data_IF_399680835848
#
_entry.id   IF_399680835848
#
_cell.length_a   1.000
_cell.length_b   1.000
_cell.length_c   1.000
_cell.angle_alpha   90.00
_cell.angle_beta   90.00
_cell.angle_gamma   90.00
#
_symmetry.space_group_name_H-M   'P 1'
#
loop_
_entity.id
_entity.type
_entity.pdbx_description
1 polymer ?
#
# COMPACT_ATOMS: atom_id res chain seq x y z
N UNK A 1 -14.60 49.73 -29.87
CA UNK A 1 -14.79 50.56 -29.35
C UNK A 1 -16.27 49.24 -28.99
N UNK A 2 -16.00 48.36 -28.50
CA UNK A 2 -17.23 46.94 -27.50
C UNK A 2 -16.71 46.04 -27.35
N UNK A 3 -15.95 45.27 -26.16
CA UNK A 3 -15.70 44.19 -25.80
C UNK A 3 -17.00 43.48 -26.03
N UNK A 4 -16.93 42.06 -26.49
CA UNK A 4 -18.04 41.10 -25.81
C UNK A 4 -16.24 39.84 -25.81
N UNK A 5 -17.50 39.77 -24.30
CA UNK A 5 -16.34 38.51 -23.38
C UNK A 5 -17.54 37.59 -23.91
N UNK A 6 -16.58 36.33 -24.14
CA UNK A 6 -16.83 34.56 -23.81
C UNK A 6 -16.26 34.30 -23.51
N UNK A 7 -16.59 33.19 -22.87
CA UNK A 7 -16.48 31.93 -21.60
C UNK A 7 -15.92 30.89 -22.02
N UNK A 8 -15.52 30.27 -23.35
CA UNK A 8 -15.67 29.35 -23.77
C UNK A 8 -14.50 29.11 -24.71
N UNK A 9 -12.95 28.08 -23.64
CA UNK A 9 -11.72 27.57 -24.67
C UNK A 9 -10.81 27.78 -24.10
N UNK A 10 -10.96 26.48 -22.50
CA UNK A 10 -10.22 26.29 -22.26
C UNK A 10 -9.99 24.42 -22.28
N UNK A 11 -9.64 24.15 -23.65
CA UNK A 11 -9.31 22.68 -23.21
C UNK A 11 -8.10 22.77 -24.31
N UNK A 12 -6.81 21.75 -24.06
CA UNK A 12 -6.02 21.27 -24.50
C UNK A 12 -4.67 22.20 -24.90
N UNK A 13 -3.68 22.81 -23.85
CA UNK A 13 -1.95 22.87 -24.05
C UNK A 13 -1.44 21.75 -24.14
N UNK A 14 -1.87 20.91 -24.86
CA UNK A 14 -0.41 19.43 -25.58
C UNK A 14 1.22 20.88 -25.45
N UNK A 15 1.69 20.13 -24.56
CA UNK A 15 3.33 20.75 -24.84
C UNK A 15 3.80 19.60 -25.68
N UNK A 16 3.94 20.26 -27.20
CA UNK A 16 5.06 19.76 -28.08
C UNK A 16 6.29 20.22 -27.47
N UNK A 17 7.13 19.38 -27.38
CA UNK A 17 8.56 19.36 -27.46
C UNK A 17 8.99 19.45 -28.51
N UNK A 18 9.35 19.92 -29.33
CA UNK A 18 10.02 19.92 -30.97
C UNK A 18 11.32 20.15 -30.38
N UNK A 19 11.88 18.86 -30.86
CA UNK A 19 13.65 18.87 -30.83
C UNK A 19 14.08 19.07 -32.04
N UNK A 20 14.39 20.06 -32.61
CA UNK A 20 14.97 19.95 -33.81
C UNK A 20 16.01 19.41 -34.06
N UNK A 21 16.31 18.44 -35.02
CA UNK A 21 17.36 18.19 -35.61
C UNK A 21 17.65 17.65 -36.49
N UNK A 22 18.41 18.20 -37.41
CA UNK A 22 18.75 18.01 -39.34
C UNK A 22 18.79 16.39 -39.85
N UNK A 23 18.18 15.90 -40.33
CA UNK A 23 17.89 14.35 -40.96
C UNK A 23 17.65 13.20 -40.33
N UNK A 24 16.25 13.36 -40.00
CA UNK A 24 15.90 11.92 -39.64
C UNK A 24 14.00 12.19 -40.11
N UNK A 25 13.75 11.12 -40.77
CA UNK A 25 12.50 11.09 -41.02
C UNK A 25 11.68 10.58 -40.10
N UNK A 26 10.62 11.50 -39.58
CA UNK A 26 9.56 11.01 -38.25
C UNK A 26 8.36 10.12 -38.72
N UNK A 27 9.29 8.96 -37.94
CA UNK A 27 7.93 7.92 -37.51
C UNK A 27 7.46 8.16 -36.34
N UNK A 28 5.88 8.99 -36.56
CA UNK A 28 5.01 8.47 -35.50
C UNK A 28 4.59 7.51 -35.40
N UNK A 29 4.85 6.96 -34.44
CA UNK A 29 4.66 5.90 -33.82
C UNK A 29 3.56 6.09 -33.18
N UNK A 30 2.41 5.38 -33.33
CA UNK A 30 0.60 5.54 -32.83
C UNK A 30 0.97 5.52 -31.41
N UNK A 31 0.49 6.89 -30.66
CA UNK A 31 0.04 6.71 -29.65
C UNK A 31 -0.23 5.68 -29.20
N UNK A 32 0.37 4.62 -27.97
CA UNK A 32 -0.40 3.63 -27.39
C UNK A 32 -1.33 4.25 -26.58
N UNK A 33 -2.36 4.28 -26.51
CA UNK A 33 -3.46 5.01 -25.25
C UNK A 33 -3.14 3.91 -23.96
N UNK A 34 -2.24 4.56 -23.22
CA UNK A 34 -1.99 3.52 -21.76
C UNK A 34 -2.98 4.22 -21.09
N UNK A 35 -4.09 2.94 -20.72
CA UNK A 35 -5.07 2.89 -19.79
C UNK A 35 -4.05 3.23 -18.64
N UNK A 36 -4.45 4.04 -17.55
CA UNK A 36 -4.17 4.35 -16.45
C UNK A 36 -4.77 2.97 -15.56
N UNK A 37 -3.73 2.20 -15.46
CA UNK A 37 -4.46 1.25 -14.83
C UNK A 37 -4.20 0.98 -12.71
N UNK A 38 -5.54 1.67 -12.22
CA UNK A 38 -5.29 2.11 -10.85
C UNK A 38 -5.06 0.31 -10.43
N UNK A 39 -4.28 0.20 -9.24
CA UNK A 39 -4.03 -0.90 -8.19
C UNK A 39 -5.09 -1.50 -8.68
N UNK A 40 -6.17 -1.26 -8.26
CA UNK A 40 -7.67 -2.66 -8.79
C UNK A 40 -7.76 -3.08 -9.48
N UNK A 41 -6.84 -2.88 -10.37
CA UNK A 41 -7.55 -3.11 -11.86
C UNK A 41 -6.51 -4.41 -12.59
N UNK A 42 -5.35 -4.69 -11.97
CA UNK A 42 -4.34 -5.58 -12.45
C UNK A 42 -4.79 -7.29 -11.63
N UNK A 43 -4.32 -7.65 -12.80
CA UNK A 43 -4.38 -9.15 -12.48
C UNK A 43 -3.28 -9.54 -12.08
N UNK A 44 -3.73 -10.80 -11.53
CA UNK A 44 -2.14 -11.32 -11.13
C UNK A 44 -0.92 -12.20 -12.24
N UNK A 45 -1.57 -12.31 -13.76
CA UNK A 45 -1.08 -12.98 -14.32
C UNK A 45 -0.79 -11.08 -15.16
N UNK A 46 -1.11 -10.05 -15.01
CA UNK A 46 -0.29 -8.50 -15.57
C UNK A 46 0.90 -8.59 -14.56
N UNK A 47 0.82 -8.83 -13.08
CA UNK A 47 2.18 -8.50 -12.53
C UNK A 47 3.11 -9.87 -12.82
N UNK A 48 3.12 -10.86 -12.98
CA UNK A 48 3.98 -12.04 -13.60
C UNK A 48 4.87 -11.88 -14.60
N UNK A 49 3.72 -11.57 -15.60
CA UNK A 49 4.21 -11.10 -17.03
C UNK A 49 5.10 -9.47 -16.65
N UNK A 50 4.82 -8.40 -16.25
CA UNK A 50 4.91 -7.26 -16.16
C UNK A 50 6.60 -7.12 -15.40
N UNK A 51 6.33 -7.67 -13.84
CA UNK A 51 7.09 -7.52 -13.18
C UNK A 51 7.75 -9.00 -12.49
N UNK A 52 7.69 -9.68 -13.17
CA UNK A 52 8.12 -11.12 -13.16
C UNK A 52 7.84 -11.54 -11.38
N UNK A 53 6.80 -11.38 -10.93
CA UNK A 53 6.21 -11.71 -9.64
C UNK A 53 6.24 -12.89 -9.77
N UNK A 54 6.39 -13.50 -8.85
CA UNK A 54 6.57 -14.91 -8.20
C UNK A 54 5.91 -15.28 -6.75
N UNK A 55 5.03 -16.21 -6.77
CA UNK A 55 4.35 -16.18 -5.53
C UNK A 55 4.38 -16.97 -4.70
N UNK A 56 5.03 -16.95 -3.28
CA UNK A 56 5.10 -18.42 -2.41
C UNK A 56 4.20 -18.26 -1.46
N UNK A 57 3.40 -19.35 -1.08
CA UNK A 57 2.59 -19.57 0.20
C UNK A 57 3.57 -20.22 1.27
N UNK A 58 3.92 -19.67 2.23
CA UNK A 58 4.67 -20.51 3.41
C UNK A 58 4.53 -19.75 4.81
N UNK A 59 4.74 -20.17 5.63
CA UNK A 59 4.64 -19.32 7.28
C UNK A 59 5.72 -18.26 7.44
N UNK A 60 5.47 -17.14 7.35
CA UNK A 60 6.77 -16.04 7.69
C UNK A 60 7.59 -16.44 8.68
N UNK A 61 9.01 -16.91 8.17
CA UNK A 61 10.17 -17.50 9.17
C UNK A 61 10.52 -15.95 10.35
N UNK A 62 9.92 -14.47 10.14
CA UNK A 62 10.05 -13.80 10.97
C UNK A 62 9.11 -14.06 12.26
N UNK A 63 7.90 -14.41 12.11
CA UNK A 63 7.14 -14.81 13.02
C UNK A 63 7.47 -15.56 14.02
N UNK A 64 8.20 -16.27 14.16
CA UNK A 64 9.15 -17.25 14.86
C UNK A 64 9.39 -16.46 16.10
N UNK A 65 9.80 -15.62 15.81
CA UNK A 65 10.55 -14.27 16.46
C UNK A 65 9.47 -13.26 17.32
N UNK A 66 7.90 -13.54 16.47
CA UNK A 66 7.03 -12.35 17.12
C UNK A 66 6.77 -12.80 18.62
N UNK A 67 7.05 -11.92 19.25
CA UNK A 67 6.44 -11.96 20.95
C UNK A 67 4.57 -11.66 20.97
N UNK A 68 4.23 -12.26 21.64
CA UNK A 68 2.50 -11.47 21.65
C UNK A 68 2.92 -10.29 22.62
N UNK A 69 2.29 -9.51 22.07
CA UNK A 69 2.23 -8.01 22.39
C UNK A 69 0.80 -7.77 22.96
N UNK A 70 1.08 -7.29 24.61
CA UNK A 70 -0.11 -7.19 25.24
C UNK A 70 -1.21 -5.72 24.77
N UNK A 71 -1.87 -5.57 24.41
CA UNK A 71 -2.40 -4.74 23.93
C UNK A 71 -2.94 -3.93 25.06
N UNK A 72 -3.02 -2.17 25.22
CA UNK A 72 -2.71 -1.39 26.39
C UNK A 72 -4.87 -1.70 26.58
N UNK A 73 -5.03 -0.96 27.46
CA UNK A 73 -6.12 -1.06 28.31
C UNK A 73 -6.87 -0.42 27.78
N UNK A 74 -6.71 0.97 26.98
CA UNK A 74 -7.42 1.69 25.82
C UNK A 74 -7.95 1.01 24.85
N UNK A 75 -6.97 0.42 23.85
CA UNK A 75 -7.17 -0.79 22.94
C UNK A 75 -8.38 -1.82 23.30
N UNK A 76 -8.10 -2.35 24.12
CA UNK A 76 -8.73 -3.52 24.62
C UNK A 76 -10.12 -3.39 24.72
N UNK A 77 -11.03 -1.97 25.27
CA UNK A 77 -11.70 -1.41 25.88
C UNK A 77 -12.43 -0.97 24.76
N UNK A 78 -11.73 -0.53 23.73
CA UNK A 78 -11.91 -0.09 22.53
C UNK A 78 -12.36 -0.86 21.12
N UNK A 79 -11.57 -2.19 21.12
CA UNK A 79 -11.89 -3.42 20.54
C UNK A 79 -13.42 -4.04 21.18
N UNK A 80 -13.94 -3.80 22.13
CA UNK A 80 -14.73 -4.52 23.35
C UNK A 80 -16.44 -3.53 22.77
N UNK A 81 -16.07 -1.68 22.80
CA UNK A 81 -16.53 -1.41 22.30
C UNK A 81 -17.35 -1.46 21.06
N UNK A 82 -16.45 -1.59 20.40
CA UNK A 82 -16.28 -1.50 18.72
C UNK A 82 -17.38 -2.63 18.07
N UNK A 83 -17.39 -3.92 19.18
CA UNK A 83 -18.73 -5.01 18.82
C UNK A 83 -20.45 -4.29 19.36
N UNK A 84 -20.69 -2.87 19.27
CA UNK A 84 -21.91 -2.34 19.34
C UNK A 84 -22.15 -1.86 18.23
N UNK A 85 -20.90 -1.20 18.09
CA UNK A 85 -20.94 -0.70 16.54
C UNK A 85 -21.59 -1.37 15.32
N UNK A 86 -22.32 -0.45 14.46
CA UNK A 86 -22.76 -0.89 12.93
C UNK A 86 -21.45 -1.07 12.08
N UNK A 87 -20.94 -1.92 12.25
CA UNK A 87 -20.12 -2.34 10.93
C UNK A 87 -20.69 -2.75 9.66
N UNK A 88 -21.34 -2.09 8.89
CA UNK A 88 -21.90 -2.56 7.70
C UNK A 88 -21.22 -2.14 6.41
N UNK A 89 -20.04 -1.69 6.13
CA UNK A 89 -19.33 -1.08 5.26
C UNK A 89 -17.76 -1.29 5.58
N UNK A 90 -17.12 -0.88 4.97
CA UNK A 90 -15.35 -1.13 5.27
C UNK A 90 -14.98 0.29 5.86
N UNK A 91 -15.81 1.48 5.82
CA UNK A 91 -14.96 2.59 6.54
C UNK A 91 -15.37 2.64 8.05
N UNK A 92 -16.91 1.84 8.10
CA UNK A 92 -17.21 1.45 9.59
C UNK A 92 -16.13 0.45 10.01
N UNK A 93 -15.70 -0.39 9.43
CA UNK A 93 -14.40 -1.50 9.59
C UNK A 93 -13.26 -0.42 9.85
N UNK A 94 -12.78 0.20 8.98
CA UNK A 94 -11.48 1.32 9.34
C UNK A 94 -11.74 2.39 10.77
N UNK A 95 -13.05 2.82 10.47
CA UNK A 95 -13.48 3.76 12.31
C UNK A 95 -13.13 3.16 13.48
N UNK A 96 -13.41 1.66 13.63
CA UNK A 96 -13.69 1.18 15.13
C UNK A 96 -13.12 0.05 15.21
N UNK A 97 -12.28 -0.33 14.14
CA UNK A 97 -11.26 -1.30 14.60
C UNK A 97 -10.18 -1.36 14.18
N UNK A 98 -10.15 -0.99 12.37
CA UNK A 98 -8.22 -0.40 12.09
C UNK A 98 -7.66 0.33 12.80
N UNK A 99 -8.31 1.50 12.69
CA UNK A 99 -7.39 2.79 12.86
C UNK A 99 -7.31 2.69 14.76
N UNK A 100 -8.11 2.04 15.04
CA UNK A 100 -7.56 1.90 16.82
C UNK A 100 -6.35 1.06 16.83
N UNK A 101 -6.57 0.09 16.22
CA UNK A 101 -5.13 -1.00 16.13
C UNK A 101 -4.20 -0.77 15.60
N UNK A 102 -4.07 -0.22 14.49
CA UNK A 102 -2.99 0.49 13.70
C UNK A 102 -2.17 2.02 14.22
N UNK A 103 -3.26 2.57 15.12
CA UNK A 103 -2.58 3.52 16.15
C UNK A 103 -1.81 3.05 17.64
N UNK A 104 -2.11 1.83 17.90
CA UNK A 104 -1.33 1.20 19.16
C UNK A 104 -0.23 0.62 18.35
N UNK A 105 -0.38 0.35 17.27
CA UNK A 105 0.89 -0.51 16.16
C UNK A 105 2.03 0.90 16.12
N UNK A 106 1.51 2.00 16.03
CA UNK A 106 2.34 3.33 15.90
C UNK A 106 2.77 3.97 16.99
N UNK A 107 1.85 3.87 18.14
CA UNK A 107 2.46 4.35 19.47
C UNK A 107 3.80 3.09 19.40
N UNK A 108 3.85 1.74 19.96
CA UNK A 108 4.88 1.03 20.19
C UNK A 108 6.02 1.07 19.59
N UNK A 109 5.70 2.05 17.83
CA UNK A 109 6.71 2.13 16.86
C UNK A 109 6.87 3.71 17.28
N UNK A 110 6.39 4.39 17.60
CA UNK A 110 6.71 6.07 18.09
C UNK A 110 8.05 6.38 16.69
N UNK A 111 8.92 5.98 17.27
CA UNK A 111 9.90 6.59 17.20
C UNK A 111 11.12 6.33 16.00
N UNK A 112 10.28 5.48 15.03
CA UNK A 112 10.54 4.54 13.91
C UNK A 112 9.98 4.81 12.53
N UNK A 113 8.21 4.65 12.83
CA UNK A 113 7.33 4.65 11.51
C UNK A 113 6.14 5.83 11.70
N UNK A 114 5.65 6.05 10.99
CA UNK A 114 4.54 7.08 10.71
C UNK A 114 3.81 6.31 9.96
N UNK A 115 2.45 6.29 10.12
CA UNK A 115 1.08 5.86 9.54
C UNK A 115 0.15 6.64 8.69
N UNK A 116 -0.16 6.50 7.87
CA UNK A 116 -0.82 7.25 6.78
C UNK A 116 -2.43 6.57 6.39
N UNK A 117 -3.55 7.17 5.97
CA UNK A 117 -4.81 6.12 5.48
C UNK A 117 -5.05 7.57 4.16
N UNK A 118 -5.74 6.21 3.24
CA UNK A 118 -6.01 6.80 2.13
C UNK A 118 -5.23 7.53 1.09
N UNK A 119 -4.22 7.37 0.99
CA UNK A 119 -2.80 8.60 0.81
C UNK A 119 -2.82 7.98 -0.74
N UNK A 120 -2.32 8.94 -1.99
CA UNK A 120 -2.17 8.69 -3.01
C UNK A 120 -1.10 8.06 -3.27
N UNK A 121 -0.75 6.92 -3.98
CA UNK A 121 0.62 6.34 -4.20
C UNK A 121 1.02 6.18 -5.40
N UNK A 122 1.88 6.88 -6.31
CA UNK A 122 1.87 6.85 -7.81
C UNK A 122 2.93 6.87 -7.87
N UNK A 123 3.66 5.86 -8.99
CA UNK A 123 5.41 5.36 -9.50
C UNK A 123 5.40 6.31 -10.43
N UNK A 124 6.00 7.19 -10.80
CA UNK A 124 6.39 8.09 -11.74
C UNK A 124 6.82 7.38 -13.22
N UNK A 125 7.78 6.14 -13.21
CA UNK A 125 8.48 5.46 -13.35
C UNK A 125 7.34 4.95 -14.03
N UNK A 126 6.44 4.05 -13.66
CA UNK A 126 4.83 3.06 -13.97
C UNK A 126 3.85 3.81 -14.54
N UNK A 127 3.76 4.30 -15.70
CA UNK A 127 2.37 5.17 -15.57
C UNK A 127 0.83 4.32 -15.17
N UNK A 128 1.20 2.58 -15.11
CA UNK A 128 0.17 1.82 -14.40
C UNK A 128 0.01 1.95 -13.25
N UNK A 129 1.16 2.30 -12.46
CA UNK A 129 0.72 2.09 -11.00
C UNK A 129 0.63 2.97 -10.35
N UNK A 130 -0.42 3.52 -10.23
CA UNK A 130 -1.28 4.62 -9.82
C UNK A 130 -2.59 4.53 -8.62
N UNK A 131 -2.52 5.18 -7.94
CA UNK A 131 -3.83 4.92 -7.14
C UNK A 131 -3.71 5.36 -5.41
N UNK A 132 -5.18 4.99 -4.71
CA UNK A 132 -5.43 4.81 -3.21
C UNK A 132 -4.43 3.91 -2.93
N UNK A 133 -4.04 3.96 -1.51
CA UNK A 133 -3.65 2.89 -0.88
C UNK A 133 -4.53 3.16 0.88
N UNK A 134 -5.23 2.09 0.87
CA UNK A 134 -6.10 2.46 2.20
C UNK A 134 -4.82 2.71 3.43
N UNK A 135 -3.64 2.00 3.98
CA UNK A 135 -3.26 2.21 5.13
C UNK A 135 -1.91 1.93 4.30
N UNK A 136 -0.66 2.67 4.81
CA UNK A 136 0.93 3.03 4.79
C UNK A 136 1.33 3.62 5.77
N UNK A 137 2.54 2.34 6.69
CA UNK A 137 3.50 2.78 7.11
C UNK A 137 4.54 3.04 6.72
N UNK A 138 5.37 4.36 6.84
CA UNK A 138 6.82 4.48 6.63
C UNK A 138 8.06 4.74 7.52
N UNK A 139 9.30 4.54 7.15
CA UNK A 139 10.32 3.97 7.82
C UNK A 139 10.81 5.76 8.43
N UNK A 140 10.23 7.06 9.13
CA UNK A 140 10.31 8.55 9.38
C UNK A 140 9.97 8.39 10.76
N UNK A 141 10.05 9.38 11.65
CA UNK A 141 9.13 9.91 12.68
C UNK A 141 8.40 11.02 12.27
N UNK A 142 7.13 10.79 13.48
CA UNK A 142 6.18 11.93 12.67
C UNK A 142 6.56 12.82 11.84
N UNK A 143 5.71 13.05 10.38
CA UNK A 143 5.98 14.39 9.70
C UNK A 143 4.32 14.13 9.41
N UNK A 144 4.19 15.82 8.90
CA UNK A 144 2.94 15.81 8.10
C UNK A 144 2.68 15.31 7.26
N UNK A 145 3.46 15.11 5.52
CA UNK A 145 2.99 14.37 4.77
C UNK A 145 4.07 12.99 4.51
N UNK A 146 3.64 12.55 4.22
CA UNK A 146 3.90 10.71 3.92
C UNK A 146 5.61 11.09 3.13
N UNK A 147 6.22 10.32 3.88
CA UNK A 147 7.49 10.05 2.91
C UNK A 147 8.18 8.94 2.58
N UNK A 148 9.29 9.10 2.17
CA UNK A 148 10.08 7.38 2.07
C UNK A 148 11.01 7.10 3.05
N UNK A 149 10.97 5.92 3.18
CA UNK A 149 10.76 5.05 2.74
C UNK A 149 9.55 4.24 3.44
N UNK A 150 8.69 3.51 2.14
CA UNK A 150 7.66 3.51 2.41
C UNK A 150 7.69 1.45 2.72
N UNK A 151 7.40 1.26 4.21
CA UNK A 151 7.54 -0.30 4.61
C UNK A 151 6.62 -0.87 4.58
N UNK A 152 5.22 -0.69 4.83
CA UNK A 152 4.32 -1.74 4.74
C UNK A 152 3.01 -0.73 4.04
N UNK A 153 2.15 -1.74 3.43
CA UNK A 153 0.68 -1.53 2.41
C UNK A 153 -0.29 -2.47 3.30
N UNK A 154 -1.28 -1.64 3.38
CA UNK A 154 -2.43 -2.52 3.96
C UNK A 154 -3.82 -2.00 2.92
N UNK A 155 -4.31 -3.22 2.75
CA UNK A 155 -5.40 -3.42 1.93
C UNK A 155 -6.56 -3.62 3.42
N UNK A 156 -8.01 -3.20 3.13
CA UNK A 156 -8.83 -3.60 3.81
C UNK A 156 -10.27 -3.53 3.38
N UNK A 157 -10.65 -4.67 3.45
CA UNK A 157 -12.24 -5.04 2.67
C UNK A 157 -13.03 -5.81 3.72
N UNK A 158 -14.45 -5.60 3.66
CA UNK A 158 -15.18 -6.75 4.29
C UNK A 158 -16.08 -7.27 3.28
N UNK A 159 -16.21 -7.27 2.21
CA UNK A 159 -16.89 -8.48 1.41
C UNK A 159 -16.08 -9.59 0.26
N UNK A 160 -14.92 -9.17 0.35
CA UNK A 160 -14.43 -9.42 -0.95
C UNK A 160 -13.40 -10.83 -0.45
N UNK A 161 -12.53 -11.28 -1.13
CA UNK A 161 -12.30 -12.63 -0.94
C UNK A 161 -10.38 -12.70 -0.96
N UNK A 162 -9.44 -13.33 -0.16
CA UNK A 162 -8.22 -13.38 -0.05
C UNK A 162 -7.72 -13.19 -1.83
N UNK A 163 -8.43 -14.29 -2.62
CA UNK A 163 -7.77 -14.57 -3.68
C UNK A 163 -8.47 -12.90 -4.69
N UNK A 164 -9.33 -12.42 -4.64
CA UNK A 164 -9.30 -11.24 -5.16
C UNK A 164 -8.18 -10.00 -4.74
N UNK A 165 -8.15 -9.76 -3.50
CA UNK A 165 -7.51 -8.52 -2.82
C UNK A 165 -5.65 -8.92 -3.42
N UNK A 166 -5.45 -10.21 -3.55
CA UNK A 166 -4.10 -10.38 -4.10
C UNK A 166 -3.54 -9.69 -4.65
N UNK A 167 -3.94 -9.59 -6.26
CA UNK A 167 -3.51 -8.89 -7.05
C UNK A 167 -3.27 -7.37 -6.52
N UNK A 168 -4.36 -6.46 -6.18
CA UNK A 168 -4.72 -5.66 -5.76
C UNK A 168 -3.04 -4.85 -5.30
N UNK A 169 -2.85 -5.64 -3.48
CA UNK A 169 -2.39 -5.56 -2.40
C UNK A 169 -0.88 -5.19 -3.38
N UNK A 170 -0.48 -6.99 -4.12
CA UNK A 170 0.97 -7.08 -4.47
C UNK A 170 1.20 -5.74 -5.62
N UNK A 171 -0.07 -5.46 -6.62
CA UNK A 171 0.73 -4.11 -6.93
C UNK A 171 1.46 -3.50 -6.23
N UNK A 172 0.57 -2.93 -5.46
CA UNK A 172 0.99 -1.87 -4.40
C UNK A 172 1.95 -1.67 -3.53
N UNK A 173 2.43 -3.14 -3.33
CA UNK A 173 3.75 -3.53 -2.87
C UNK A 173 4.90 -3.18 -3.52
N UNK A 174 4.66 -3.66 -5.10
CA UNK A 174 5.57 -3.43 -6.14
C UNK A 174 5.69 -1.48 -6.39
N UNK A 175 4.59 -0.77 -6.38
CA UNK A 175 4.69 0.51 -6.25
C UNK A 175 5.31 0.75 -5.20
N UNK A 176 5.19 0.54 -4.12
CA UNK A 176 5.94 0.92 -3.05
C UNK A 176 7.54 0.60 -3.29
N UNK A 177 7.99 -0.73 -2.93
CA UNK A 177 9.22 -1.12 -3.35
C UNK A 177 9.81 -0.04 -4.69
N UNK A 178 9.44 0.03 -6.02
CA UNK A 178 9.64 0.91 -6.60
C UNK A 178 9.93 2.26 -6.64
N UNK A 179 8.95 3.04 -5.89
CA UNK A 179 9.13 4.37 -5.07
C UNK A 179 10.71 4.57 -4.05
N UNK A 180 10.62 3.40 -3.06
CA UNK A 180 11.99 3.53 -2.07
C UNK A 180 12.99 3.35 -3.81
N UNK A 181 12.91 2.62 -4.58
CA UNK A 181 14.51 2.45 -5.34
C UNK A 181 14.28 3.27 -6.08
N UNK A 182 13.50 4.22 -6.62
CA UNK A 182 13.89 5.36 -7.03
C UNK A 182 14.08 6.85 -6.34
N UNK A 183 13.96 6.74 -5.10
CA UNK A 183 14.44 7.25 -4.32
C UNK A 183 15.42 6.94 -3.51
N UNK A 184 15.98 6.09 -4.33
CA UNK A 184 17.57 5.07 -3.52
C UNK A 184 17.88 4.54 -2.36
N UNK A 185 16.45 4.35 -1.61
CA UNK A 185 16.62 3.89 -0.54
C UNK A 185 17.02 2.22 -0.51
N UNK A 186 17.57 1.59 0.46
CA UNK A 186 18.28 0.68 0.44
C UNK A 186 16.98 -0.42 0.68
N UNK A 187 15.68 -0.06 1.19
CA UNK A 187 14.61 -1.00 1.63
C UNK A 187 14.33 -2.33 0.49
N UNK A 188 14.98 -3.29 0.63
CA UNK A 188 14.59 -4.49 -0.41
C UNK A 188 14.00 -5.21 -0.29
N UNK A 189 13.25 -4.88 1.45
CA UNK A 189 11.55 -5.48 1.63
C UNK A 189 10.19 -4.40 1.84
N UNK A 190 9.07 -4.65 1.14
CA UNK A 190 8.16 -4.21 1.48
C UNK A 190 6.88 -5.17 2.37
N UNK A 191 6.42 -5.01 3.45
CA UNK A 191 5.61 -5.95 3.87
C UNK A 191 4.63 -5.25 3.46
N UNK A 192 3.23 -6.29 3.67
CA UNK A 192 1.90 -6.05 3.65
C UNK A 192 1.02 -6.75 4.31
N UNK A 193 -0.56 -6.25 4.70
CA UNK A 193 -1.53 -7.14 5.09
C UNK A 193 -2.83 -7.16 3.78
N UNK A 194 -3.63 -8.00 4.21
CA UNK A 194 -4.95 -7.83 4.07
C UNK A 194 -5.83 -8.44 5.17
N UNK A 195 -6.54 -7.68 5.03
CA UNK A 195 -7.44 -7.59 6.17
C UNK A 195 -9.04 -7.75 6.16
N UNK A 196 -9.82 -8.66 6.28
CA UNK A 196 -10.82 -8.95 5.78
C UNK A 196 -11.87 -9.24 7.11
N UNK A 197 -12.71 -8.49 7.07
CA UNK A 197 -13.49 -8.34 8.45
C UNK A 197 -12.42 -8.56 9.59
N UNK A 198 -12.45 -9.72 10.22
CA UNK A 198 -11.72 -9.58 11.41
C UNK A 198 -10.04 -10.58 10.85
N UNK A 199 -10.11 -11.25 10.03
CA UNK A 199 -9.19 -12.10 9.26
C UNK A 199 -8.18 -11.33 9.11
N UNK A 200 -6.76 -11.62 9.19
CA UNK A 200 -5.58 -10.56 8.93
C UNK A 200 -4.85 -11.64 8.07
N UNK A 201 -4.28 -11.51 6.66
CA UNK A 201 -3.12 -12.20 6.18
C UNK A 201 -1.99 -11.18 6.58
N UNK A 202 -1.05 -11.47 6.35
CA UNK A 202 0.46 -11.07 6.42
C UNK A 202 0.92 -11.43 5.45
N UNK A 203 2.00 -10.51 4.68
CA UNK A 203 2.61 -10.52 3.24
C UNK A 203 4.15 -9.97 2.86
N UNK A 204 4.97 -10.45 2.43
CA UNK A 204 6.01 -9.96 2.13
C UNK A 204 6.37 -10.07 0.98
N UNK A 205 6.92 -8.58 0.06
CA UNK A 205 7.39 -8.63 -0.94
C UNK A 205 8.89 -8.44 -0.72
N UNK A 206 9.90 -9.78 -1.71
CA UNK A 206 11.20 -9.16 -1.53
C UNK A 206 11.76 -9.12 -3.17
N UNK A 207 12.53 -8.34 -3.66
CA UNK A 207 12.47 -7.43 -5.13
C UNK A 207 10.76 -8.17 -5.73
N UNK A 208 11.07 -9.62 -6.53
CA UNK A 208 9.92 -9.59 -7.41
C UNK A 208 9.09 -11.37 -6.45
N UNK A 209 9.98 -11.70 -5.54
CA UNK A 209 9.15 -12.55 -4.75
C UNK A 209 7.82 -12.56 -3.90
N UNK A 210 6.82 -11.70 -3.67
CA UNK A 210 5.51 -11.83 -3.30
C UNK A 210 5.40 -13.99 -1.92
N UNK A 211 5.64 -13.19 -0.86
CA UNK A 211 5.16 -14.63 0.53
C UNK A 211 4.34 -13.80 0.77
N UNK A 212 2.85 -15.08 0.97
CA UNK A 212 1.81 -14.83 1.56
C UNK A 212 2.15 -15.86 2.54
N UNK A 213 1.57 -15.54 3.80
CA UNK A 213 1.39 -16.33 5.19
C UNK A 213 0.37 -17.22 4.97
N UNK A 214 0.68 -18.52 5.45
CA UNK A 214 -0.32 -19.50 5.41
C UNK A 214 -0.93 -19.36 6.86
N UNK A 215 -0.59 -18.72 8.05
CA UNK A 215 -1.07 -18.40 9.24
C UNK A 215 -2.21 -17.28 9.00
N UNK A 216 -3.35 -17.16 9.45
CA UNK A 216 -4.42 -16.27 9.33
C UNK A 216 -4.82 -15.72 10.84
N UNK A 217 -4.74 -14.79 11.27
CA UNK A 217 -5.04 -14.03 12.09
C UNK A 217 -6.13 -13.21 12.63
N UNK A 218 -6.75 -13.56 13.72
CA UNK A 218 -8.01 -13.22 14.08
C UNK A 218 -8.15 -11.80 15.25
N UNK A 219 -9.05 -11.42 15.07
CA UNK A 219 -9.44 -10.45 16.44
C UNK A 219 -9.22 -10.39 17.60
N UNK A 220 -9.69 -11.60 18.23
CA UNK A 220 -9.66 -12.66 19.05
C UNK A 220 -8.07 -12.75 20.15
N UNK A 221 -7.36 -12.99 18.91
CA UNK A 221 -6.00 -13.14 18.82
C UNK A 221 -4.89 -11.69 18.44
N UNK A 222 -5.83 -10.52 19.07
CA UNK A 222 -4.81 -8.99 19.21
C UNK A 222 -3.64 -9.30 19.72
N UNK A 223 -3.03 -9.87 20.87
CA UNK A 223 -1.73 -9.91 20.88
C UNK A 223 -0.54 -10.73 20.39
N UNK A 224 -1.31 -11.56 19.15
CA UNK A 224 -0.59 -12.02 18.29
C UNK A 224 -0.20 -11.25 16.86
N UNK A 225 -1.64 -9.88 16.77
CA UNK A 225 -1.34 -9.91 15.45
C UNK A 225 -0.46 -8.73 15.89
N UNK A 226 -0.65 -7.72 17.05
CA UNK A 226 0.18 -6.42 17.15
C UNK A 226 1.55 -6.96 17.72
N UNK A 227 2.10 -8.24 17.76
CA UNK A 227 3.33 -9.15 18.01
C UNK A 227 4.00 -8.91 16.12
N UNK A 228 2.93 -9.46 15.25
CA UNK A 228 3.19 -9.53 13.64
C UNK A 228 3.72 -8.63 13.28
N UNK A 229 2.34 -7.02 14.12
CA UNK A 229 3.04 -5.99 13.67
C UNK A 229 4.66 -5.43 14.13
N UNK A 230 5.04 -5.73 15.06
CA UNK A 230 6.48 -5.26 16.29
C UNK A 230 7.34 -5.87 15.63
N UNK A 231 7.65 -7.35 15.23
CA UNK A 231 8.40 -7.82 14.57
C UNK A 231 8.98 -7.15 13.39
N UNK A 232 7.44 -7.06 12.36
CA UNK A 232 7.93 -6.67 11.00
C UNK A 232 8.00 -5.23 10.63
N UNK A 233 7.84 -4.44 11.56
CA UNK A 233 8.29 -2.95 11.63
C UNK A 233 9.76 -2.48 12.36
N UNK A 234 10.41 -3.40 12.65
CA UNK A 234 11.84 -3.12 13.54
C UNK A 234 12.48 -2.41 12.46
N UNK A 235 13.30 -1.43 12.90
CA UNK A 235 14.20 -1.10 11.74
C UNK A 235 15.28 -2.47 11.02
N UNK A 236 14.84 -2.32 9.84
CA UNK A 236 15.79 -3.22 9.48
C UNK A 236 17.38 -2.93 9.26
N UNK A 237 18.31 -4.01 9.46
CA UNK A 237 19.78 -3.36 9.55
C UNK A 237 20.15 -3.10 8.32
N UNK A 238 20.93 -1.79 8.00
CA UNK A 238 21.54 -1.74 6.88
C UNK A 238 22.62 -1.85 6.36
N UNK A 239 22.38 -3.70 5.68
CA UNK A 239 23.30 -4.42 5.40
C UNK A 239 23.42 -4.22 3.95
#
# INVERSE_FOLDING_TARGET
MVMVTSPHLRRNLLRLYIVTSPHQNIVISPHKNYHIMAYRNFKLIDLQQEFGLKIEQKKMPDKSQAKFIMPSDWLIETVRRSRYMIINNYKNLWAYLLLPILSEVKINNRKHVSFYYNETMNVDLHEKLKGKVDFIFVQTSAVIKMQIPLLYVIAAKKKETLEALIPQIAAQMIGAYLLNKEHKQELRIVYGAVILADAWVFLRLKENVLLIDTDVYHLDNLPAILGVFQCLLKPQPWY
#
